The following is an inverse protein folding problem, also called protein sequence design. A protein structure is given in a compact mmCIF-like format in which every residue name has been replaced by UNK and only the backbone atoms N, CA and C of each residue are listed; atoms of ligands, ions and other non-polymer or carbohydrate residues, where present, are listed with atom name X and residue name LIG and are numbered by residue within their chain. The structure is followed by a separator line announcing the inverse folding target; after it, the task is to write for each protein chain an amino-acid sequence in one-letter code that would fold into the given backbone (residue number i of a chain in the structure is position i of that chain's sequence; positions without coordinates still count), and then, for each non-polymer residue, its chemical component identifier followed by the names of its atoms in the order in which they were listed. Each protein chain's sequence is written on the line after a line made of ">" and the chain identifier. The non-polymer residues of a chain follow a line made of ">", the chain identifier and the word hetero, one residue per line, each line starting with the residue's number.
data_IF_133114913443
#
_entry.id   IF_133114913443
#
_cell.length_a   1.000
_cell.length_b   1.000
_cell.length_c   1.000
_cell.angle_alpha   90.00
_cell.angle_beta   90.00
_cell.angle_gamma   90.00
#
_symmetry.space_group_name_H-M   'P 1'
#
loop_
_entity.id
_entity.type
_entity.pdbx_description
1 polymer ?
#
# COMPACT_ATOMS: atom_id res chain seq x y z
N UNK A 1 -82.04 -35.28 10.02
CA UNK A 1 -82.03 -35.34 11.60
C UNK A 1 -80.40 -35.16 11.57
N UNK A 2 -80.01 -34.24 13.11
CA UNK A 2 -78.91 -34.04 13.84
C UNK A 2 -77.95 -35.58 14.15
N UNK A 3 -77.22 -35.86 14.01
CA UNK A 3 -75.94 -35.98 15.12
C UNK A 3 -74.63 -36.03 14.86
N UNK A 4 -73.73 -35.10 15.64
CA UNK A 4 -72.70 -34.98 16.61
C UNK A 4 -71.68 -35.43 16.56
N UNK A 5 -70.75 -34.51 16.09
CA UNK A 5 -69.09 -34.41 16.49
C UNK A 5 -69.02 -35.06 17.83
N UNK A 6 -68.18 -36.24 18.39
CA UNK A 6 -66.82 -35.89 19.30
C UNK A 6 -65.83 -35.93 18.81
N UNK A 7 -65.10 -35.02 18.61
CA UNK A 7 -63.70 -34.29 19.98
C UNK A 7 -62.16 -34.93 20.08
N UNK A 8 -61.62 -34.94 19.67
CA UNK A 8 -60.14 -34.95 20.37
C UNK A 8 -59.43 -36.01 21.47
N UNK A 9 -57.99 -36.63 20.46
CA UNK A 9 -57.41 -37.41 21.61
C UNK A 9 -57.54 -38.21 21.86
N UNK A 10 -57.30 -39.67 20.95
CA UNK A 10 -56.01 -40.26 21.58
C UNK A 10 -55.34 -41.40 20.96
N UNK A 11 -54.11 -41.66 20.48
CA UNK A 11 -53.52 -43.02 20.04
C UNK A 11 -53.19 -43.81 18.47
N UNK A 12 -52.20 -43.16 18.55
CA UNK A 12 -51.54 -44.36 17.36
C UNK A 12 -51.18 -43.55 16.07
N UNK A 13 -49.99 -43.30 15.62
CA UNK A 13 -48.79 -44.17 15.19
C UNK A 13 -47.58 -43.55 15.35
N UNK A 14 -46.93 -44.58 16.38
CA UNK A 14 -45.62 -44.34 16.71
C UNK A 14 -44.81 -44.93 15.41
N UNK A 15 -44.14 -44.20 14.64
CA UNK A 15 -42.64 -44.48 14.07
C UNK A 15 -42.63 -43.57 13.34
N UNK A 16 -41.88 -43.28 14.48
CA UNK A 16 -40.63 -42.02 13.17
C UNK A 16 -39.42 -42.34 14.35
N UNK A 17 -38.89 -43.27 14.28
CA UNK A 17 -37.40 -43.17 14.41
C UNK A 17 -36.81 -43.73 13.29
N UNK A 18 -35.34 -43.38 13.00
CA UNK A 18 -34.25 -43.99 12.43
C UNK A 18 -34.24 -42.55 10.93
N UNK A 19 -33.45 -41.90 10.79
CA UNK A 19 -32.52 -41.23 9.84
C UNK A 19 -31.83 -39.94 10.24
N UNK A 20 -31.40 -39.80 11.37
CA UNK A 20 -30.10 -39.40 11.72
C UNK A 20 -28.97 -39.75 10.85
N UNK A 21 -28.44 -39.25 9.76
CA UNK A 21 -27.35 -39.61 9.34
C UNK A 21 -26.82 -38.95 8.38
N UNK A 22 -25.66 -37.72 8.45
CA UNK A 22 -25.49 -36.64 7.51
C UNK A 22 -26.32 -35.53 6.59
N UNK A 23 -26.65 -34.34 7.70
CA UNK A 23 -25.93 -33.11 6.89
C UNK A 23 -24.84 -33.30 6.37
N UNK A 24 -24.55 -33.01 4.97
CA UNK A 24 -23.44 -32.02 4.28
C UNK A 24 -23.38 -30.47 5.18
N UNK A 25 -23.15 -30.10 6.10
CA UNK A 25 -22.47 -29.07 6.25
C UNK A 25 -21.96 -28.77 5.02
N UNK A 26 -23.07 -28.34 4.26
CA UNK A 26 -22.79 -27.00 3.01
C UNK A 26 -21.70 -26.02 4.14
N UNK A 27 -20.07 -26.62 3.92
CA UNK A 27 -19.67 -25.35 3.70
C UNK A 27 -19.28 -24.49 2.70
N UNK A 28 -20.10 -23.33 2.93
CA UNK A 28 -20.29 -22.39 1.86
C UNK A 28 -18.54 -22.11 1.66
N UNK A 29 -17.46 -22.81 0.57
CA UNK A 29 -16.29 -22.32 0.09
C UNK A 29 -16.75 -21.16 0.01
N UNK A 30 -15.86 -20.26 0.52
CA UNK A 30 -15.69 -18.38 -0.09
C UNK A 30 -15.55 -18.91 -1.39
N UNK A 31 -15.99 -18.59 -2.56
CA UNK A 31 -15.78 -17.98 -3.82
C UNK A 31 -14.61 -17.06 -3.28
N UNK A 32 -14.00 -16.66 -2.79
CA UNK A 32 -12.94 -16.20 -2.45
C UNK A 32 -12.14 -16.33 -3.91
N UNK A 33 -12.02 -15.04 -5.00
CA UNK A 33 -11.40 -15.26 -6.08
C UNK A 33 -10.08 -15.25 -5.69
N UNK A 34 -8.87 -16.51 -6.21
CA UNK A 34 -7.63 -16.37 -5.82
C UNK A 34 -6.82 -15.09 -5.43
N UNK A 35 -6.19 -14.36 -4.83
CA UNK A 35 -6.08 -13.26 -4.33
C UNK A 35 -4.92 -13.06 -5.65
N UNK A 36 -5.67 -11.26 -6.72
CA UNK A 36 -5.12 -11.23 -7.06
C UNK A 36 -4.03 -10.39 -6.91
N UNK A 37 -2.72 -11.08 -7.47
CA UNK A 37 -1.29 -10.74 -7.95
C UNK A 37 -0.84 -9.70 -7.99
N UNK A 38 -1.08 -8.58 -6.51
CA UNK A 38 -0.06 -7.41 -6.81
C UNK A 38 1.22 -7.46 -7.09
N UNK A 39 2.01 -6.83 -8.12
CA UNK A 39 2.96 -6.93 -7.94
C UNK A 39 3.77 -5.36 -8.13
N UNK A 40 4.79 -4.64 -7.68
CA UNK A 40 5.68 -3.64 -7.00
C UNK A 40 6.64 -3.43 -8.12
N UNK A 41 6.81 -2.79 -9.27
CA UNK A 41 8.03 -2.78 -9.62
C UNK A 41 9.04 -1.71 -9.81
N UNK A 42 10.04 -1.78 -9.09
CA UNK A 42 11.04 -0.65 -8.71
C UNK A 42 11.49 0.49 -9.80
N UNK A 43 11.37 1.50 -9.27
CA UNK A 43 11.57 2.61 -10.17
C UNK A 43 13.52 2.51 -9.57
N UNK A 44 14.02 2.38 -10.72
CA UNK A 44 15.66 2.83 -10.15
C UNK A 44 15.83 4.42 -9.69
N UNK A 45 16.71 4.48 -9.26
CA UNK A 45 17.27 6.39 -9.60
C UNK A 45 19.02 6.05 -10.16
N UNK A 46 18.84 6.93 -11.10
CA UNK A 46 20.37 7.25 -11.60
C UNK A 46 20.39 8.14 -10.82
N UNK A 47 21.60 8.39 -10.34
CA UNK A 47 22.38 8.90 -9.07
C UNK A 47 21.53 9.61 -8.45
N UNK A 48 20.89 10.41 -8.30
CA UNK A 48 19.79 11.02 -7.05
C UNK A 48 18.25 11.40 -8.07
N UNK A 49 17.70 11.12 -8.72
CA UNK A 49 16.96 11.14 -9.77
C UNK A 49 16.24 10.04 -10.47
N UNK A 50 14.79 9.44 -9.81
CA UNK A 50 13.70 8.53 -10.74
C UNK A 50 13.43 9.22 -11.65
N UNK A 51 13.59 8.85 -13.43
CA UNK A 51 12.85 9.47 -14.32
C UNK A 51 11.61 8.26 -14.13
N UNK A 52 10.29 8.80 -14.20
CA UNK A 52 8.90 7.89 -13.83
C UNK A 52 8.33 8.56 -15.77
N UNK A 53 8.68 6.93 -16.73
CA UNK A 53 7.88 7.13 -18.09
C UNK A 53 6.26 7.04 -17.61
N UNK A 54 5.31 7.87 -18.15
CA UNK A 54 3.90 7.65 -17.87
C UNK A 54 3.99 7.56 -16.33
N UNK A 55 4.05 8.32 -15.63
CA UNK A 55 3.86 8.67 -13.96
C UNK A 55 2.44 8.61 -13.88
N UNK A 56 1.60 9.30 -14.83
CA UNK A 56 0.09 9.50 -14.65
C UNK A 56 -0.40 8.86 -15.44
N UNK A 57 -1.91 8.55 -15.72
CA UNK A 57 -3.11 8.12 -16.76
C UNK A 57 -2.84 8.28 -17.54
N UNK A 58 -2.98 10.03 -18.05
CA UNK A 58 -2.57 10.33 -19.22
C UNK A 58 -1.17 10.73 -19.84
N UNK A 59 -0.59 9.49 -19.31
CA UNK A 59 1.09 9.41 -19.90
C UNK A 59 2.17 10.40 -19.87
N UNK A 60 1.64 10.82 -19.09
CA UNK A 60 2.74 12.22 -18.61
C UNK A 60 3.66 11.62 -17.85
N UNK A 61 5.08 12.45 -17.89
CA UNK A 61 6.34 11.87 -17.09
C UNK A 61 6.57 12.76 -16.07
N UNK A 62 7.35 12.05 -15.48
CA UNK A 62 7.71 12.70 -14.10
C UNK A 62 9.38 12.14 -13.69
N UNK A 63 9.73 13.22 -12.67
CA UNK A 63 10.53 12.80 -12.11
C UNK A 63 10.27 12.76 -10.07
N UNK A 64 11.32 11.83 -9.70
CA UNK A 64 11.27 12.13 -8.26
C UNK A 64 13.02 12.22 -8.06
N UNK A 65 13.48 13.46 -7.25
CA UNK A 65 14.54 13.29 -7.13
C UNK A 65 14.61 13.39 -5.44
N UNK A 66 15.89 13.11 -5.33
CA UNK A 66 16.37 12.46 -3.80
C UNK A 66 17.57 13.63 -3.69
N UNK A 67 17.60 14.45 -2.40
CA UNK A 67 18.99 15.00 -2.10
C UNK A 67 19.52 15.11 -0.91
N UNK A 68 21.07 14.79 -0.83
CA UNK A 68 21.17 14.51 0.79
C UNK A 68 21.15 15.78 1.61
N UNK A 69 20.41 16.01 2.48
CA UNK A 69 20.55 17.43 3.65
C UNK A 69 21.41 16.94 4.94
N UNK A 70 22.76 17.51 4.83
CA UNK A 70 23.41 17.47 5.93
C UNK A 70 22.86 18.26 7.17
N UNK A 71 22.84 17.31 8.73
CA UNK A 71 22.42 17.96 9.72
C UNK A 71 23.29 18.33 10.48
N UNK A 72 24.81 17.81 10.86
CA UNK A 72 26.24 17.88 11.27
C UNK A 72 27.15 17.03 10.92
N UNK A 73 28.39 17.02 11.45
CA UNK A 73 29.30 16.53 11.14
C UNK A 73 29.23 14.92 10.81
N UNK A 74 29.14 14.61 9.79
CA UNK A 74 28.50 13.26 8.81
C UNK A 74 27.23 12.76 9.14
N UNK A 75 26.18 13.59 9.34
CA UNK A 75 25.02 13.05 10.03
C UNK A 75 24.15 14.07 8.64
N UNK A 76 22.89 13.16 8.12
CA UNK A 76 21.57 13.93 7.40
C UNK A 76 20.79 13.15 6.99
N UNK A 77 19.87 13.30 5.85
CA UNK A 77 18.71 12.95 5.83
C UNK A 77 18.56 13.04 4.05
N UNK A 78 18.16 11.78 3.38
CA UNK A 78 16.95 12.03 2.09
C UNK A 78 15.84 12.95 2.11
N UNK A 79 16.06 14.12 1.54
CA UNK A 79 14.99 14.56 1.13
C UNK A 79 14.10 14.29 -0.51
N UNK A 80 13.02 13.97 -0.78
CA UNK A 80 12.36 13.67 -1.58
C UNK A 80 11.16 14.87 -1.96
N UNK A 81 11.37 14.86 -3.61
CA UNK A 81 10.67 15.92 -4.00
C UNK A 81 10.33 14.90 -5.66
N UNK A 82 8.94 15.38 -5.75
CA UNK A 82 8.28 14.91 -7.07
C UNK A 82 8.13 16.10 -7.64
N UNK A 83 8.31 15.76 -9.69
CA UNK A 83 7.90 16.93 -10.05
C UNK A 83 7.27 15.80 -11.48
N UNK A 84 6.36 16.68 -12.42
CA UNK A 84 5.71 16.47 -13.35
C UNK A 84 6.09 17.39 -14.29
N UNK A 85 6.61 16.91 -15.82
CA UNK A 85 6.48 17.62 -17.35
C UNK A 85 5.15 17.84 -17.28
N UNK A 86 5.20 19.04 -18.70
CA UNK A 86 4.02 19.71 -18.65
C UNK A 86 2.92 18.45 -19.75
N UNK A 87 2.00 19.20 -19.56
CA UNK A 87 1.21 17.71 -20.48
C UNK A 87 1.40 18.20 -21.68
N UNK A 88 2.11 18.81 -22.40
CA UNK A 88 1.69 19.33 -23.64
C UNK A 88 3.41 19.70 -24.27
N UNK A 89 3.74 18.88 -24.84
CA UNK A 89 5.14 19.29 -25.95
C UNK A 89 5.24 20.42 -26.24
N UNK A 90 4.58 21.51 -26.21
CA UNK A 90 5.00 22.88 -26.71
C UNK A 90 6.64 22.81 -26.45
N UNK A 91 7.65 22.94 -27.18
CA UNK A 91 8.67 23.06 -27.33
C UNK A 91 9.07 24.73 -26.51
N UNK A 92 8.21 25.10 -26.17
CA UNK A 92 8.61 26.10 -24.45
C UNK A 92 8.70 24.81 -23.63
N UNK A 93 9.84 25.00 -22.54
CA UNK A 93 10.36 24.07 -21.20
C UNK A 93 9.50 24.69 -20.60
N UNK A 94 7.90 24.39 -20.31
CA UNK A 94 7.39 25.16 -19.18
C UNK A 94 7.82 24.83 -18.25
N UNK A 95 7.75 25.47 -16.93
CA UNK A 95 8.58 25.01 -15.44
C UNK A 95 7.88 23.22 -15.25
N UNK A 96 8.58 22.54 -14.77
CA UNK A 96 7.69 21.07 -14.20
C UNK A 96 6.82 21.62 -13.11
N UNK A 97 5.76 20.91 -12.97
CA UNK A 97 4.71 21.21 -11.96
C UNK A 97 5.18 20.39 -10.61
N UNK A 98 5.03 20.70 -9.69
CA UNK A 98 5.44 20.26 -8.33
C UNK A 98 4.84 19.62 -8.17
N UNK A 99 4.73 18.56 -7.97
CA UNK A 99 3.61 17.20 -7.02
C UNK A 99 4.03 17.00 -5.85
N UNK A 100 2.68 17.46 -4.66
CA UNK A 100 2.89 17.14 -3.70
C UNK A 100 2.84 15.85 -2.99
N UNK A 101 3.19 16.29 -1.85
CA UNK A 101 3.46 14.56 -1.06
C UNK A 101 3.13 14.76 0.71
N UNK A 102 1.53 13.96 0.44
CA UNK A 102 0.95 14.12 1.74
C UNK A 102 0.85 15.54 2.11
N UNK A 103 0.32 16.70 1.54
CA UNK A 103 -0.15 17.79 1.98
C UNK A 103 1.57 18.51 1.64
N UNK A 104 2.45 18.11 1.80
CA UNK A 104 3.73 18.55 2.06
C UNK A 104 4.27 19.03 -0.12
N UNK A 105 5.73 19.55 0.04
CA UNK A 105 6.45 19.48 -1.17
C UNK A 105 7.55 18.45 -1.51
N UNK A 106 7.86 17.99 -0.34
CA UNK A 106 8.73 17.24 0.10
C UNK A 106 8.59 15.78 1.27
N UNK A 107 8.67 14.87 1.15
CA UNK A 107 8.85 14.05 2.38
C UNK A 107 10.53 13.45 2.71
N UNK A 108 10.88 13.19 3.54
CA UNK A 108 12.09 13.20 4.22
C UNK A 108 12.55 11.51 5.05
N UNK A 109 13.45 11.15 4.68
CA UNK A 109 13.85 9.93 5.53
C UNK A 109 14.34 10.28 6.84
N UNK A 110 14.86 9.49 7.86
CA UNK A 110 15.34 9.75 9.68
C UNK A 110 16.42 10.88 9.14
N UNK A 111 15.81 12.09 10.04
CA UNK A 111 17.68 12.91 9.99
C UNK A 111 18.41 12.55 11.16
N UNK A 112 18.37 11.34 12.19
CA UNK A 112 19.25 10.55 13.36
C UNK A 112 19.98 9.78 12.57
N UNK A 113 19.71 8.87 11.86
CA UNK A 113 20.08 7.44 11.49
C UNK A 113 20.30 7.54 10.19
N UNK A 114 21.74 7.29 10.00
CA UNK A 114 22.66 7.39 8.62
C UNK A 114 23.01 6.02 7.59
N UNK A 115 23.01 5.47 6.35
CA UNK A 115 23.87 4.50 5.69
C UNK A 115 22.91 3.71 6.22
N UNK A 116 23.95 2.47 6.42
CA UNK A 116 23.81 1.03 7.31
C UNK A 116 22.68 1.22 8.27
N UNK A 117 22.66 1.89 9.42
CA UNK A 117 21.54 2.22 10.65
C UNK A 117 20.44 3.19 10.18
N UNK A 118 20.32 3.65 9.07
CA UNK A 118 18.99 4.14 8.50
C UNK A 118 17.64 3.49 9.12
N UNK A 119 17.24 4.45 9.67
CA UNK A 119 15.22 3.99 10.10
C UNK A 119 14.53 4.11 9.19
N UNK A 120 14.90 5.10 8.01
CA UNK A 120 13.85 5.10 7.33
C UNK A 120 14.52 5.21 5.78
N UNK A 121 13.93 4.44 4.57
CA UNK A 121 14.28 4.68 2.86
C UNK A 121 12.72 4.64 2.53
N UNK A 122 12.94 5.44 1.08
CA UNK A 122 11.83 5.26 0.29
C UNK A 122 11.97 5.20 -1.11
N UNK A 123 11.44 3.96 -1.58
CA UNK A 123 11.67 3.89 -2.98
C UNK A 123 9.92 4.60 -3.93
N UNK A 124 10.80 4.75 -5.17
CA UNK A 124 9.52 4.81 -5.90
C UNK A 124 9.53 3.38 -6.50
N UNK A 125 7.78 2.94 -6.93
CA UNK A 125 7.72 1.46 -7.11
C UNK A 125 6.36 1.71 -8.13
N UNK A 126 6.03 1.26 -9.24
CA UNK A 126 5.03 1.05 -9.83
C UNK A 126 4.39 -0.19 -9.45
N UNK A 127 2.79 0.12 -9.38
CA UNK A 127 2.18 -1.19 -8.83
C UNK A 127 1.27 -1.49 -10.10
N UNK A 128 1.69 -2.89 -10.73
CA UNK A 128 0.61 -3.24 -11.77
C UNK A 128 -0.62 -4.66 -10.76
N UNK A 129 -1.40 -3.92 -11.66
CA UNK A 129 -2.67 -4.67 -10.82
C UNK A 129 -3.27 -5.69 -12.16
N UNK A 130 -3.04 -7.03 -11.94
CA UNK A 130 -3.18 -8.50 -12.86
C UNK A 130 -4.18 -8.23 -13.85
N UNK A 131 -5.47 -7.14 -13.38
CA UNK A 131 -6.47 -7.34 -14.56
C UNK A 131 -6.89 -6.17 -14.97
N UNK A 132 -6.03 -5.27 -14.61
CA UNK A 132 -6.10 -3.82 -14.92
C UNK A 132 -5.13 -3.14 -15.55
N UNK A 133 -5.15 -3.01 -16.65
CA UNK A 133 -4.26 -1.42 -17.87
C UNK A 133 -3.79 -0.89 -17.91
N UNK A 134 -3.86 0.00 -15.91
CA UNK A 134 -4.06 0.53 -15.14
C UNK A 134 -2.71 0.18 -14.30
N UNK A 135 -1.34 1.59 -14.09
CA UNK A 135 -0.57 0.80 -13.38
C UNK A 135 -0.16 2.17 -12.62
N UNK A 136 -0.34 2.03 -11.34
CA UNK A 136 0.11 3.50 -10.03
C UNK A 136 1.01 3.65 -10.21
N UNK A 137 1.42 4.73 -9.65
CA UNK A 137 3.18 5.23 -9.38
C UNK A 137 2.86 5.09 -7.86
N UNK A 138 3.80 4.88 -7.02
CA UNK A 138 3.75 5.00 -5.55
C UNK A 138 5.27 5.13 -5.24
N UNK A 139 4.95 6.44 -3.57
CA UNK A 139 6.15 6.19 -2.96
C UNK A 139 6.00 5.17 -1.70
N UNK A 140 6.94 4.50 -1.70
CA UNK A 140 7.05 3.42 -0.27
C UNK A 140 7.93 3.89 0.66
N UNK A 141 7.43 4.05 1.63
CA UNK A 141 8.09 5.15 2.99
C UNK A 141 8.49 3.71 3.71
N UNK A 142 9.77 2.71 4.09
CA UNK A 142 9.63 1.89 4.98
C UNK A 142 10.29 2.81 6.20
N UNK A 143 9.43 2.58 7.00
CA UNK A 143 10.52 2.57 8.86
C UNK A 143 10.22 1.61 10.10
N UNK A 144 11.81 1.15 10.65
CA UNK A 144 12.14 0.86 11.47
C UNK A 144 11.60 1.60 12.96
N UNK A 145 10.92 1.15 13.96
CA UNK A 145 10.77 2.00 14.88
C UNK A 145 11.57 1.06 16.32
N UNK A 146 12.42 2.01 17.00
CA UNK A 146 13.19 1.44 17.79
C UNK A 146 12.39 1.01 19.41
N UNK A 147 12.91 -0.01 19.30
CA UNK A 147 12.81 0.13 21.05
C UNK A 147 13.62 -0.11 22.27
N UNK A 148 12.59 0.58 23.59
CA UNK A 148 13.76 0.79 24.37
C UNK A 148 14.51 -0.38 24.64
N UNK A 149 15.54 -0.09 24.69
CA UNK A 149 16.51 -1.73 25.85
C UNK A 149 17.65 -2.93 24.60
N UNK A 150 16.79 -2.02 23.35
CA UNK A 150 16.95 -2.96 21.75
C UNK A 150 18.14 -2.08 21.37
N UNK A 151 19.10 -2.10 20.42
CA UNK A 151 19.79 -1.68 19.51
C UNK A 151 19.31 -1.60 18.45
N UNK A 152 19.56 -0.21 17.65
CA UNK A 152 19.24 -0.21 16.23
C UNK A 152 19.81 -0.95 14.95
N UNK A 153 20.80 -1.52 15.56
CA UNK A 153 21.53 -2.95 14.65
C UNK A 153 20.90 -4.07 14.78
N UNK A 154 19.66 -4.43 15.70
CA UNK A 154 19.04 -5.74 15.43
C UNK A 154 17.86 -5.41 15.05
N UNK A 155 17.05 -6.49 14.56
CA UNK A 155 15.91 -6.28 13.36
C UNK A 155 15.28 -5.81 14.45
N UNK A 156 14.27 -4.62 14.35
CA UNK A 156 13.48 -3.89 14.54
C UNK A 156 12.02 -3.74 14.39
N UNK A 157 11.07 -3.70 14.62
CA UNK A 157 9.59 -3.74 13.89
C UNK A 157 9.53 -2.50 12.85
N UNK A 158 9.03 -3.18 11.65
CA UNK A 158 9.00 -1.83 10.56
C UNK A 158 7.92 -1.78 9.69
N UNK A 159 7.28 -0.74 9.60
CA UNK A 159 6.11 -0.29 9.07
C UNK A 159 6.66 0.21 7.37
N UNK A 160 5.74 0.10 6.42
CA UNK A 160 5.56 0.59 5.21
C UNK A 160 4.38 1.49 4.75
N UNK A 161 4.79 2.86 4.85
CA UNK A 161 3.53 3.58 3.91
C UNK A 161 3.54 3.75 3.06
N UNK A 162 2.55 3.49 2.21
CA UNK A 162 2.71 4.27 0.75
C UNK A 162 1.27 4.99 0.11
N UNK A 163 2.30 5.70 -0.48
CA UNK A 163 1.31 7.15 -1.05
C UNK A 163 1.20 7.15 -2.27
N UNK A 164 0.11 6.59 -2.75
CA UNK A 164 -0.80 6.71 -4.24
C UNK A 164 -0.40 7.97 -4.95
N UNK A 165 0.17 7.91 -6.15
CA UNK A 165 -0.33 9.17 -6.82
C UNK A 165 -1.85 9.26 -7.56
N UNK A 166 -2.54 10.38 -7.28
CA UNK A 166 -3.41 10.95 -7.20
C UNK A 166 -3.81 12.17 -8.05
N UNK A 167 -4.37 12.18 -8.66
CA UNK A 167 -4.91 13.21 -10.08
C UNK A 167 -6.29 13.68 -9.41
N UNK A 168 -6.23 15.15 -9.42
CA UNK A 168 -7.15 15.51 -8.40
C UNK A 168 -7.75 16.76 -9.80
N UNK A 169 -9.07 16.80 -10.70
CA UNK A 169 -9.17 17.75 -11.44
C UNK A 169 -9.61 18.90 -10.64
N UNK A 170 -9.10 20.46 -11.18
CA UNK A 170 -9.19 21.53 -10.50
C UNK A 170 -10.61 21.88 -10.18
N UNK A 171 -11.37 22.47 -9.24
CA UNK A 171 -12.74 23.32 -9.56
C UNK A 171 -11.86 24.40 -9.32
N UNK A 172 -11.11 25.24 -10.10
CA UNK A 172 -10.79 26.25 -10.18
C UNK A 172 -10.31 27.27 -9.35
N UNK A 173 -9.24 26.40 -8.16
CA UNK A 173 -8.75 27.32 -6.97
C UNK A 173 -7.32 27.49 -7.40
N UNK A 174 -7.40 28.73 -7.10
CA UNK A 174 -5.36 29.19 -7.33
C UNK A 174 -4.41 29.12 -6.00
N UNK A 175 -3.45 28.06 -6.50
CA UNK A 175 -2.75 27.28 -5.28
C UNK A 175 -2.77 25.94 -5.18
N UNK A 176 -3.61 25.38 -6.11
CA UNK A 176 -3.76 23.70 -5.88
C UNK A 176 -2.93 23.24 -6.55
N UNK A 177 -2.10 22.12 -6.13
CA UNK A 177 -1.63 20.95 -6.72
C UNK A 177 -2.59 19.74 -7.45
N UNK A 178 -2.34 19.54 -9.16
CA UNK A 178 -3.76 18.42 -9.36
C UNK A 178 -2.96 17.51 -9.40
N UNK A 179 -1.42 17.25 -8.99
CA UNK A 179 -1.02 15.85 -9.18
C UNK A 179 -0.51 15.59 -7.83
N UNK A 180 -0.79 14.69 -6.56
CA UNK A 180 -0.08 14.55 -5.40
C UNK A 180 -0.28 13.03 -5.29
N UNK A 181 1.02 12.53 -4.51
CA UNK A 181 0.94 11.61 -3.56
C UNK A 181 0.19 11.70 -2.26
N UNK A 182 -0.84 10.88 -2.03
CA UNK A 182 -1.60 10.71 -1.02
C UNK A 182 -1.35 9.33 -0.57
N UNK A 183 -1.14 9.73 1.19
CA UNK A 183 -1.11 8.36 2.01
C UNK A 183 -2.08 7.50 2.05
N UNK A 184 -2.28 6.38 1.73
CA UNK A 184 -3.34 5.29 1.79
C UNK A 184 -3.28 4.64 3.59
N UNK A 185 -4.06 5.79 3.89
CA UNK A 185 -4.40 5.93 5.59
C UNK A 185 -4.53 4.46 6.01
N UNK A 186 -5.37 3.75 5.40
CA UNK A 186 -5.39 1.98 5.52
C UNK A 186 -4.35 1.24 5.56
N UNK A 187 -3.44 1.84 5.24
CA UNK A 187 -1.81 1.19 5.16
C UNK A 187 -0.74 1.23 5.54
N UNK A 188 -0.58 1.48 7.01
CA UNK A 188 0.52 1.33 8.02
C UNK A 188 0.43 0.25 8.30
N UNK A 189 1.38 -0.72 7.28
CA UNK A 189 1.73 -2.20 6.93
C UNK A 189 2.31 -2.49 8.05
N UNK A 190 2.54 -3.28 9.37
CA UNK A 190 3.37 -3.79 10.14
C UNK A 190 4.02 -4.94 9.12
N UNK A 191 5.41 -4.77 8.53
CA UNK A 191 5.79 -5.78 7.53
C UNK A 191 6.86 -6.90 8.50
N UNK A 192 6.70 -6.66 9.44
CA UNK A 192 7.64 -7.27 10.51
C UNK A 192 9.00 -7.23 11.04
N UNK A 193 9.91 -7.69 11.49
CA UNK A 193 11.51 -7.36 12.03
C UNK A 193 12.72 -7.46 10.68
N UNK A 194 13.01 -6.25 10.34
CA UNK A 194 14.05 -5.97 9.61
C UNK A 194 15.13 -5.12 10.17
N UNK A 195 16.26 -5.88 10.15
CA UNK A 195 18.05 -5.30 10.24
C UNK A 195 18.46 -4.11 9.63
N UNK A 196 17.51 -3.91 8.13
CA UNK A 196 17.01 -2.25 7.34
C UNK A 196 15.83 -2.07 6.82
N UNK A 197 16.12 -0.75 6.75
CA UNK A 197 14.53 -0.29 6.01
C UNK A 197 14.56 -1.15 4.38
N UNK A 198 15.65 -0.67 3.55
CA UNK A 198 15.69 -1.15 2.38
C UNK A 198 15.53 -3.16 2.43
N UNK A 199 15.59 -3.49 3.20
CA UNK A 199 15.24 -4.89 3.55
C UNK A 199 14.23 -5.27 3.81
N UNK A 200 13.16 -4.64 4.03
CA UNK A 200 11.90 -4.38 4.33
C UNK A 200 11.01 -3.94 3.11
N UNK A 201 11.67 -3.12 2.28
CA UNK A 201 11.21 -2.81 0.71
C UNK A 201 11.28 -3.51 -0.25
N UNK A 202 12.54 -4.09 -0.09
CA UNK A 202 12.92 -5.37 -0.95
C UNK A 202 11.85 -6.74 -0.52
N UNK A 203 11.39 -6.97 0.69
CA UNK A 203 10.25 -7.89 1.13
C UNK A 203 8.83 -7.74 0.36
N UNK A 204 8.35 -6.32 0.34
CA UNK A 204 7.40 -6.09 0.32
C UNK A 204 7.41 -5.96 -1.27
N UNK A 205 8.37 -5.79 -2.39
CA UNK A 205 8.63 -5.68 -3.50
C UNK A 205 8.49 -7.16 -4.35
N UNK A 206 9.44 -7.81 -3.66
CA UNK A 206 9.74 -9.50 -3.84
C UNK A 206 8.11 -10.19 -3.56
N UNK A 207 7.78 -9.99 -2.24
CA UNK A 207 6.51 -11.25 -2.15
C UNK A 207 5.80 -10.84 -2.33
N UNK A 208 5.77 -9.73 -3.40
CA UNK A 208 4.01 -9.05 -4.16
C UNK A 208 3.21 -9.74 -2.68
N UNK A 209 3.50 -8.99 -1.60
CA UNK A 209 2.50 -8.67 -0.32
C UNK A 209 1.43 -7.99 -1.10
N UNK A 210 0.37 -8.60 -1.36
CA UNK A 210 -1.15 -7.96 -1.74
C UNK A 210 -1.63 -7.24 -0.60
N UNK A 211 -2.76 -6.29 -0.58
CA UNK A 211 -3.39 -6.27 1.04
C UNK A 211 -4.27 -7.47 1.78
N UNK A 212 -4.51 -7.86 1.08
CA UNK A 212 -5.25 -9.46 1.49
C UNK A 212 -4.42 -10.82 2.19
N UNK A 213 -3.04 -10.47 1.37
CA UNK A 213 -1.91 -11.21 1.97
C UNK A 213 -1.09 -10.87 3.61
N UNK A 214 -1.28 -9.28 3.32
CA UNK A 214 -0.29 -8.53 4.40
C UNK A 214 -1.34 -8.88 5.30
N UNK A 215 -3.24 -8.46 5.73
CA UNK A 215 -4.21 -8.70 6.62
C UNK A 215 -4.12 -10.50 7.00
N UNK A 216 -4.35 -11.32 5.79
CA UNK A 216 -4.05 -12.75 6.57
C UNK A 216 -2.84 -13.53 6.84
N UNK A 217 -1.48 -13.13 6.77
CA UNK A 217 -0.49 -13.11 7.19
C UNK A 217 -0.39 -13.04 8.73
N UNK A 218 -1.40 -12.45 9.44
CA UNK A 218 -1.21 -12.71 10.99
C UNK A 218 -0.27 -12.82 11.84
N UNK A 219 0.74 -12.54 11.42
CA UNK A 219 2.29 -11.58 12.57
C UNK A 219 1.51 -10.57 13.04
N UNK A 220 1.61 -11.23 14.47
CA UNK A 220 0.65 -10.78 15.86
C UNK A 220 0.13 -9.60 15.98
#
# INVERSE_FOLDING_TARGET
>A
MKHTLPSLTQLAIAILTTLNLGAPCAWAESDTAPPQSVTFEPISFDDNSAYIPKMTEDERYGTVTRTWRRTGKNQGYYVYMATMDPADYTEDMGPSNLVQIDGQDTLTTDPQHVGENSLSTIIVARRNEHNNTHSTVYLLKATRHPQKGRSITSPLPTTVDLYALTHNTPEGFVGFTPDYFQSDERNDINIGNFTSAEAALDAVVKKHLDHQTLMLLGIP
#
